data_IF_968255607306
#
_entry.id   IF_968255607306
#
_cell.length_a   1.000
_cell.length_b   1.000
_cell.length_c   1.000
_cell.angle_alpha   90.00
_cell.angle_beta   90.00
_cell.angle_gamma   90.00
#
_symmetry.space_group_name_H-M   'P 1'
#
loop_
_entity.id
_entity.type
_entity.pdbx_description
1 polymer ?
#
# COMPACT_ATOMS: atom_id res chain seq x y z
N UNK A 1 26.04 -35.08 -6.52
CA UNK A 1 24.68 -35.23 -5.73
C UNK A 1 23.33 -35.49 -6.92
N UNK A 2 22.88 -36.47 -6.60
CA UNK A 2 21.57 -36.79 -7.22
C UNK A 2 20.93 -35.91 -7.06
N UNK A 3 19.99 -34.81 -7.82
CA UNK A 3 19.09 -34.03 -7.15
C UNK A 3 17.86 -34.85 -7.83
N UNK A 4 17.15 -35.26 -6.30
CA UNK A 4 16.05 -36.05 -6.18
C UNK A 4 14.73 -35.63 -7.36
N UNK A 5 14.59 -36.19 -7.97
CA UNK A 5 13.16 -35.99 -8.72
C UNK A 5 12.25 -35.57 -7.59
N UNK A 6 11.39 -34.49 -7.79
CA UNK A 6 10.51 -34.06 -6.75
C UNK A 6 9.22 -35.39 -7.14
N UNK A 7 8.47 -35.91 -5.88
CA UNK A 7 7.36 -36.66 -6.09
C UNK A 7 6.84 -36.15 -7.02
N UNK A 8 5.71 -36.57 -8.04
CA UNK A 8 4.76 -36.28 -8.82
C UNK A 8 3.18 -35.74 -8.16
N UNK A 9 3.15 -35.79 -7.33
CA UNK A 9 1.93 -35.54 -6.21
C UNK A 9 2.40 -34.80 -5.11
N UNK A 10 3.58 -34.60 -4.73
CA UNK A 10 3.94 -33.30 -4.17
C UNK A 10 4.30 -31.72 -4.88
N UNK A 11 4.56 -32.42 -5.89
CA UNK A 11 5.30 -31.44 -7.49
C UNK A 11 3.39 -31.30 -7.81
N UNK A 12 2.48 -31.62 -8.14
CA UNK A 12 0.90 -31.20 -8.19
C UNK A 12 0.45 -30.75 -7.31
N UNK A 13 0.63 -30.95 -6.17
CA UNK A 13 -0.04 -30.55 -5.00
C UNK A 13 1.02 -28.85 -4.93
N UNK A 14 2.05 -28.68 -4.71
CA UNK A 14 2.57 -27.69 -4.89
C UNK A 14 2.22 -26.43 -5.85
N UNK A 15 2.32 -27.16 -7.27
CA UNK A 15 1.26 -26.33 -8.20
C UNK A 15 0.06 -25.79 -7.55
N UNK A 16 -0.81 -26.12 -7.51
CA UNK A 16 -2.26 -26.12 -7.16
C UNK A 16 -2.40 -24.84 -5.73
N UNK A 17 -1.49 -24.92 -4.84
CA UNK A 17 -0.90 -24.74 -3.56
C UNK A 17 -0.78 -22.88 -3.90
N UNK A 18 0.86 -22.68 -5.37
CA UNK A 18 1.26 -21.77 -5.92
C UNK A 18 0.06 -20.75 -5.92
N UNK A 19 -1.09 -21.62 -7.15
CA UNK A 19 -2.04 -20.36 -7.82
C UNK A 19 -2.85 -20.12 -6.86
N UNK A 20 -3.12 -20.71 -6.05
CA UNK A 20 -4.00 -20.82 -4.71
C UNK A 20 -3.65 -19.11 -4.40
N UNK A 21 -2.45 -19.51 -3.47
CA UNK A 21 -1.99 -18.27 -3.06
C UNK A 21 -1.99 -17.03 -4.37
N UNK A 22 -1.45 -17.05 -5.48
CA UNK A 22 -1.65 -15.42 -6.37
C UNK A 22 -3.24 -15.10 -6.56
N UNK A 23 -3.97 -16.35 -6.58
CA UNK A 23 -5.76 -16.05 -6.98
C UNK A 23 -6.02 -15.15 -5.57
N UNK A 24 -5.53 -15.56 -4.37
CA UNK A 24 -5.85 -15.06 -3.23
C UNK A 24 -4.89 -14.09 -3.45
N UNK A 25 -3.90 -14.16 -2.85
CA UNK A 25 -2.80 -12.40 -2.93
C UNK A 25 -3.48 -11.58 -4.07
N UNK A 26 -3.72 -11.89 -5.29
CA UNK A 26 -4.53 -10.54 -6.32
C UNK A 26 -5.74 -10.33 -5.64
N UNK A 27 -6.71 -10.79 -5.49
CA UNK A 27 -8.42 -10.76 -4.58
C UNK A 27 -7.91 -9.66 -3.17
N UNK A 28 -6.60 -9.78 -2.92
CA UNK A 28 -6.73 -9.30 -1.29
C UNK A 28 -6.18 -7.66 -1.88
N UNK A 29 -5.31 -7.89 -2.80
CA UNK A 29 -4.55 -7.25 -3.14
C UNK A 29 -4.88 -6.24 -4.73
N UNK A 30 -5.91 -5.75 -5.11
CA UNK A 30 -6.34 -6.24 -6.84
C UNK A 30 -5.14 -4.67 -7.49
N UNK A 31 -4.66 -3.81 -6.71
CA UNK A 31 -4.07 -2.78 -7.43
C UNK A 31 -2.44 -3.32 -7.72
N UNK A 32 -1.92 -4.31 -6.72
CA UNK A 32 -0.94 -5.11 -6.57
C UNK A 32 -0.64 -5.79 -8.27
N UNK A 33 0.28 -5.18 -9.09
CA UNK A 33 0.75 -6.15 -10.26
C UNK A 33 1.28 -7.72 -9.86
N UNK A 34 2.25 -7.83 -8.90
CA UNK A 34 2.87 -8.87 -8.83
C UNK A 34 3.55 -9.14 -7.01
N UNK A 35 3.28 -10.18 -6.68
CA UNK A 35 4.01 -10.53 -5.76
C UNK A 35 5.45 -10.92 -5.55
N UNK A 36 6.66 -10.22 -4.70
CA UNK A 36 7.94 -10.60 -4.72
C UNK A 36 7.94 -12.37 -4.24
N UNK A 37 8.64 -13.12 -5.08
CA UNK A 37 8.95 -14.40 -4.96
C UNK A 37 9.17 -15.12 -3.50
N UNK A 38 9.95 -14.68 -2.82
CA UNK A 38 9.98 -15.05 -1.40
C UNK A 38 8.64 -14.53 -0.35
N UNK A 39 7.99 -13.99 -1.07
CA UNK A 39 6.25 -13.62 -0.56
C UNK A 39 5.90 -14.63 -1.07
N UNK A 40 5.46 -15.04 -2.02
CA UNK A 40 4.76 -16.07 -2.62
C UNK A 40 5.54 -17.47 -1.94
N UNK A 41 6.55 -17.70 -1.66
CA UNK A 41 7.12 -18.77 -1.06
C UNK A 41 6.16 -18.99 0.11
N UNK A 42 6.77 -17.93 1.09
CA UNK A 42 5.60 -17.88 2.68
C UNK A 42 4.74 -17.74 2.54
N UNK A 43 3.45 -17.33 1.68
CA UNK A 43 2.48 -17.38 1.47
C UNK A 43 1.96 -19.24 1.11
N UNK A 44 2.49 -19.36 0.36
CA UNK A 44 2.06 -20.89 -0.01
C UNK A 44 2.62 -22.30 1.17
N UNK A 45 3.91 -21.76 2.21
CA UNK A 45 3.57 -22.24 3.41
C UNK A 45 2.84 -22.14 4.26
N UNK A 46 2.61 -21.06 4.59
CA UNK A 46 1.59 -20.64 5.35
C UNK A 46 -0.08 -21.01 4.76
N UNK A 47 -0.46 -21.45 3.74
CA UNK A 47 -1.34 -21.93 3.25
C UNK A 47 -1.38 -23.34 3.65
N UNK A 48 -0.17 -24.27 3.42
CA UNK A 48 0.09 -25.41 3.87
C UNK A 48 -0.13 -25.93 5.04
N UNK A 49 0.59 -25.09 5.63
CA UNK A 49 0.10 -24.93 7.59
C UNK A 49 -1.30 -24.98 7.94
N UNK A 50 -2.02 -24.08 7.39
CA UNK A 50 -3.45 -23.79 7.49
C UNK A 50 -4.29 -24.71 7.38
N UNK A 51 -4.44 -25.79 6.52
CA UNK A 51 -5.30 -26.99 6.24
C UNK A 51 -5.04 -28.05 7.10
N UNK A 52 -5.62 -28.35 8.14
CA UNK A 52 -5.59 -29.54 8.61
C UNK A 52 -5.51 -30.74 8.02
N UNK A 53 -4.76 -31.96 7.98
CA UNK A 53 -4.92 -32.81 6.78
C UNK A 53 -6.71 -33.75 7.10
N UNK A 54 -7.74 -33.37 6.35
CA UNK A 54 -8.57 -33.73 6.79
C UNK A 54 -8.46 -35.30 6.20
N UNK A 55 -8.98 -36.28 7.50
CA UNK A 55 -8.91 -37.39 7.65
C UNK A 55 -9.59 -38.72 6.00
N UNK A 56 -9.74 -38.09 4.86
CA UNK A 56 -9.36 -38.23 3.73
C UNK A 56 -8.22 -38.71 3.42
N UNK A 57 -8.11 -39.81 2.67
CA UNK A 57 -7.20 -40.23 1.78
C UNK A 57 -6.36 -38.81 1.07
N UNK A 58 -5.16 -38.69 0.95
CA UNK A 58 -4.56 -37.99 0.02
C UNK A 58 -4.02 -36.79 0.97
N UNK A 59 -4.53 -36.40 1.99
CA UNK A 59 -4.38 -35.09 2.35
C UNK A 59 -3.16 -34.69 2.98
N UNK A 60 -1.68 -35.21 2.47
CA UNK A 60 -0.33 -34.89 3.44
C UNK A 60 -0.14 -33.69 3.54
N UNK A 61 0.87 -33.22 4.30
CA UNK A 61 1.55 -32.22 4.14
C UNK A 61 2.28 -31.52 3.71
N UNK A 62 2.26 -30.55 2.76
CA UNK A 62 3.59 -30.26 1.57
C UNK A 62 4.97 -30.12 2.71
N UNK A 63 5.18 -31.71 2.38
CA UNK A 63 6.77 -31.41 2.65
C UNK A 63 7.69 -31.28 1.32
N UNK A 64 7.73 -29.99 0.94
CA UNK A 64 8.40 -29.56 0.00
C UNK A 64 9.84 -28.64 0.24
N UNK A 65 11.20 -28.77 0.30
CA UNK A 65 12.24 -28.09 0.31
C UNK A 65 11.70 -26.47 -0.36
N UNK A 66 12.28 -25.50 0.40
CA UNK A 66 11.98 -23.97 -0.81
C UNK A 66 12.45 -23.85 -2.30
N UNK A 67 13.64 -25.07 -1.98
CA UNK A 67 14.30 -25.11 -3.36
C UNK A 67 13.82 -25.64 -4.27
N UNK A 68 13.08 -26.85 -4.04
CA UNK A 68 11.80 -27.72 -4.89
C UNK A 68 10.53 -26.79 -5.59
N UNK A 69 10.46 -25.83 -4.41
CA UNK A 69 9.42 -24.96 -4.54
C UNK A 69 9.30 -24.07 -5.74
N UNK A 70 10.40 -23.45 -5.27
CA UNK A 70 11.24 -22.45 -6.56
C UNK A 70 11.07 -23.32 -7.87
N UNK A 71 11.83 -24.37 -7.73
CA UNK A 71 11.88 -25.46 -9.23
C UNK A 71 9.98 -25.60 -9.93
N UNK A 72 9.39 -25.36 -8.65
CA UNK A 72 7.75 -25.72 -9.33
C UNK A 72 7.23 -24.44 -9.76
N UNK A 73 7.66 -23.42 -9.15
CA UNK A 73 7.23 -21.92 -9.51
C UNK A 73 7.82 -21.75 -10.85
N UNK A 74 9.00 -21.98 -11.31
CA UNK A 74 9.87 -21.91 -12.49
C UNK A 74 9.34 -22.25 -13.74
N UNK A 75 8.96 -23.75 -13.37
CA UNK A 75 8.29 -24.48 -14.19
C UNK A 75 6.84 -24.20 -14.52
N UNK A 76 5.98 -23.15 -13.90
CA UNK A 76 4.78 -22.89 -13.76
C UNK A 76 4.85 -21.33 -14.74
N UNK A 77 6.21 -20.41 -14.56
CA UNK A 77 6.37 -19.94 -15.21
C UNK A 77 7.14 -20.43 -17.08
N UNK A 78 7.66 -21.25 -17.00
CA UNK A 78 7.84 -21.92 -18.37
C UNK A 78 6.89 -22.57 -19.00
N UNK A 79 5.48 -23.01 -18.36
CA UNK A 79 4.49 -23.66 -18.99
C UNK A 79 3.39 -22.45 -19.18
N UNK A 80 3.86 -21.04 -18.77
CA UNK A 80 3.22 -19.64 -19.27
C UNK A 80 2.03 -19.29 -18.38
N UNK A 81 1.51 -20.31 -17.11
CA UNK A 81 0.33 -20.10 -16.46
C UNK A 81 1.20 -18.81 -15.01
N UNK A 82 2.59 -18.71 -15.03
CA UNK A 82 2.92 -17.30 -14.50
C UNK A 82 3.42 -16.13 -15.35
N UNK A 83 3.74 -15.27 -14.77
CA UNK A 83 4.57 -14.22 -15.67
C UNK A 83 5.50 -13.75 -14.99
N UNK A 84 7.06 -14.00 -14.41
CA UNK A 84 7.98 -13.41 -14.13
C UNK A 84 8.90 -12.37 -14.70
N UNK A 85 8.93 -10.99 -13.99
CA UNK A 85 9.45 -10.38 -14.18
C UNK A 85 11.11 -9.69 -12.96
N UNK A 86 11.81 -10.12 -13.26
CA UNK A 86 12.87 -10.14 -12.07
C UNK A 86 12.72 -10.99 -11.10
N UNK A 87 12.51 -10.45 -9.73
CA UNK A 87 12.35 -10.98 -8.72
C UNK A 87 10.45 -11.22 -8.19
N UNK A 88 9.92 -10.91 -9.15
CA UNK A 88 8.39 -10.27 -9.24
C UNK A 88 7.85 -11.33 -9.94
N UNK A 89 6.60 -12.32 -9.34
CA UNK A 89 5.66 -13.46 -10.15
C UNK A 89 3.93 -12.77 -9.75
N UNK A 90 3.72 -13.12 -11.03
CA UNK A 90 2.19 -12.92 -10.94
C UNK A 90 1.42 -13.96 -11.90
N UNK A 91 0.37 -13.83 -11.44
CA UNK A 91 -0.71 -14.56 -12.77
C UNK A 91 -0.33 -14.19 -13.85
N UNK A 92 -0.38 -15.28 -15.23
CA UNK A 92 -0.37 -14.79 -16.86
C UNK A 92 -1.65 -14.41 -17.06
N UNK A 93 -2.76 -14.69 -16.21
CA UNK A 93 -4.49 -13.87 -16.45
C UNK A 93 -4.80 -12.88 -15.40
N UNK A 94 -3.69 -12.56 -14.71
CA UNK A 94 -3.85 -11.68 -13.66
C UNK A 94 -3.96 -9.79 -14.59
N UNK A 95 -5.28 -9.35 -14.52
CA UNK A 95 -4.86 -8.25 -15.11
C UNK A 95 -5.27 -7.29 -13.75
N UNK A 96 -4.03 -6.26 -13.50
CA UNK A 96 -4.42 -5.73 -12.51
C UNK A 96 -5.18 -4.54 -12.71
N UNK A 97 -5.94 -4.86 -11.27
CA UNK A 97 -7.04 -3.73 -11.23
C UNK A 97 -7.98 -3.66 -10.41
N UNK A 98 -8.97 -2.70 -9.95
CA UNK A 98 -9.89 -2.99 -9.54
C UNK A 98 -11.43 -3.39 -10.33
N UNK A 99 -11.88 -4.05 -9.95
CA UNK A 99 -13.23 -4.47 -10.85
C UNK A 99 -13.96 -2.95 -10.96
N UNK A 100 -15.11 -3.39 -11.94
CA UNK A 100 -15.71 -1.95 -12.78
C UNK A 100 -16.22 -1.02 -11.20
N UNK A 101 -17.05 -2.30 -10.78
CA UNK A 101 -17.68 -1.13 -9.60
C UNK A 101 -17.31 -0.78 -8.58
N UNK A 102 -15.88 -1.47 -8.17
CA UNK A 102 -14.78 -0.81 -6.84
C UNK A 102 -14.42 0.75 -7.99
N UNK A 103 -13.99 0.70 -8.70
CA UNK A 103 -13.24 1.60 -9.51
C UNK A 103 -14.30 2.87 -9.38
N UNK A 104 -15.17 2.77 -9.98
CA UNK A 104 -16.28 3.57 -9.57
C UNK A 104 -16.27 4.43 -8.43
N UNK A 105 -16.53 3.34 -7.22
CA UNK A 105 -16.05 3.80 -5.59
C UNK A 105 -15.31 4.65 -5.23
N UNK A 106 -14.41 4.22 -6.34
CA UNK A 106 -12.21 4.71 -5.93
C UNK A 106 -12.62 6.05 -6.79
N UNK A 107 -12.94 6.06 -7.77
CA UNK A 107 -13.16 7.53 -8.72
C UNK A 107 -14.03 8.71 -8.10
N UNK A 108 -15.44 8.28 -6.95
CA UNK A 108 -16.12 9.06 -6.42
C UNK A 108 -15.54 9.57 -5.52
N UNK A 109 -14.42 8.53 -4.56
CA UNK A 109 -13.84 9.42 -3.31
C UNK A 109 -12.83 10.20 -4.17
N UNK A 110 -11.92 9.77 -4.63
CA UNK A 110 -10.99 10.39 -5.15
C UNK A 110 -11.75 12.34 -5.59
N UNK A 111 -13.02 12.21 -6.32
CA UNK A 111 -13.50 13.20 -6.67
C UNK A 111 -14.17 14.13 -5.76
N UNK A 112 -14.17 13.12 -4.92
CA UNK A 112 -14.93 13.75 -3.57
C UNK A 112 -13.75 14.60 -2.92
N UNK A 113 -12.81 13.92 -2.72
CA UNK A 113 -11.51 14.60 -2.05
C UNK A 113 -10.96 15.97 -2.51
N UNK A 114 -10.52 15.39 -4.19
CA UNK A 114 -10.64 16.58 -4.53
C UNK A 114 -11.24 18.43 -5.05
N UNK A 115 -12.76 17.72 -4.51
CA UNK A 115 -13.59 19.15 -4.78
C UNK A 115 -13.43 19.77 -2.65
N UNK A 116 -13.11 18.72 -1.65
CA UNK A 116 -12.84 19.46 -0.73
C UNK A 116 -11.63 19.95 -0.37
N UNK A 117 -10.55 20.37 -1.56
CA UNK A 117 -9.25 21.17 -1.63
C UNK A 117 -8.33 20.63 -0.73
N UNK A 118 -8.48 21.72 0.27
CA UNK A 118 -7.26 22.07 1.29
C UNK A 118 -7.64 21.14 2.69
N UNK A 119 -9.07 21.31 2.67
CA UNK A 119 -9.87 20.68 4.07
C UNK A 119 -10.75 18.90 3.84
N UNK A 120 -9.65 18.17 3.23
CA UNK A 120 -10.40 16.71 3.44
C UNK A 120 -10.38 16.13 4.53
N UNK A 121 -11.87 15.46 4.52
CA UNK A 121 -12.27 14.69 5.67
C UNK A 121 -11.51 13.43 6.12
N UNK A 122 -12.04 12.23 6.88
CA UNK A 122 -10.65 11.59 7.10
C UNK A 122 -11.53 10.38 5.79
N UNK A 123 -10.27 10.03 4.93
CA UNK A 123 -10.64 9.34 3.59
C UNK A 123 -11.10 7.90 4.61
N UNK A 124 -10.77 7.14 5.69
CA UNK A 124 -11.68 6.15 6.30
C UNK A 124 -12.86 6.07 6.09
N UNK A 125 -13.46 7.66 7.00
CA UNK A 125 -14.86 8.00 6.79
C UNK A 125 -15.45 7.55 5.57
N UNK A 126 -15.42 8.20 4.69
CA UNK A 126 -15.83 8.10 3.22
C UNK A 126 -15.65 6.98 2.54
N UNK A 127 -14.66 6.35 3.02
CA UNK A 127 -14.17 4.67 2.36
C UNK A 127 -14.99 3.85 2.80
N UNK A 128 -15.77 4.17 4.39
CA UNK A 128 -16.50 3.00 5.02
C UNK A 128 -17.92 3.17 3.93
N UNK A 129 -18.41 4.56 3.94
CA UNK A 129 -19.51 5.02 3.14
C UNK A 129 -19.55 4.25 1.70
N UNK A 130 -18.55 4.56 1.13
CA UNK A 130 -18.65 4.27 -0.29
C UNK A 130 -18.41 2.60 -0.22
N UNK A 131 -18.31 1.63 0.58
CA UNK A 131 -17.91 0.07 0.92
C UNK A 131 -16.77 -0.26 0.27
N UNK A 132 -15.46 1.13 0.48
CA UNK A 132 -14.47 0.93 -0.13
C UNK A 132 -13.94 -0.36 1.27
N UNK A 133 -12.99 -1.17 0.99
CA UNK A 133 -11.72 -1.80 1.93
C UNK A 133 -10.57 -1.03 2.22
N UNK A 134 -10.36 -0.91 3.95
CA UNK A 134 -9.08 -0.21 4.38
C UNK A 134 -7.72 -1.07 3.30
N UNK A 135 -7.95 -2.16 2.75
CA UNK A 135 -6.97 -2.54 1.80
C UNK A 135 -6.72 -2.02 0.50
N UNK A 136 -7.61 -1.44 0.24
CA UNK A 136 -8.01 -0.40 -1.35
C UNK A 136 -7.13 0.86 -0.71
N UNK A 137 -8.00 1.27 -0.06
CA UNK A 137 -6.61 2.87 0.41
C UNK A 137 -5.25 2.42 0.52
N UNK A 138 -4.82 1.49 1.39
CA UNK A 138 -3.34 1.33 1.51
C UNK A 138 -2.77 1.48 -0.38
N UNK A 139 -3.59 0.25 -0.63
CA UNK A 139 -2.91 0.40 -2.54
C UNK A 139 -3.03 1.81 -2.60
N UNK A 140 -4.10 2.65 -2.83
CA UNK A 140 -4.11 3.74 -3.11
C UNK A 140 -2.94 4.84 -2.92
N UNK A 141 -2.64 4.53 -1.54
CA UNK A 141 -1.54 5.06 -1.18
C UNK A 141 0.04 4.69 -1.43
N UNK A 142 0.36 3.32 -1.54
CA UNK A 142 1.27 2.66 -2.16
C UNK A 142 1.55 3.07 -3.83
N UNK A 143 0.44 2.99 -4.08
CA UNK A 143 0.30 3.54 -5.79
C UNK A 143 0.45 5.14 -5.98
N UNK A 144 0.58 5.53 -4.92
CA UNK A 144 0.34 7.38 -4.62
C UNK A 144 -0.09 8.51 -5.37
N UNK A 145 -2.10 7.55 -5.83
CA UNK A 145 -2.64 7.84 -6.06
C UNK A 145 -3.31 8.76 -4.68
N UNK A 146 -2.91 8.86 -4.00
CA UNK A 146 -3.36 9.16 -2.00
C UNK A 146 -1.62 9.38 -1.33
N UNK A 147 -1.81 10.75 -0.93
CA UNK A 147 -0.82 11.10 -0.21
C UNK A 147 -1.07 11.39 1.18
N UNK A 148 -0.75 10.68 2.13
CA UNK A 148 -1.18 11.08 4.06
C UNK A 148 -0.01 11.59 4.18
N UNK A 149 0.08 12.58 4.85
CA UNK A 149 0.82 13.74 4.90
C UNK A 149 1.02 14.24 6.65
N UNK A 150 -0.26 13.04 7.71
CA UNK A 150 -0.07 13.25 8.55
C UNK A 150 -1.42 12.04 9.00
N UNK A 151 -1.58 11.36 10.46
CA UNK A 151 -2.47 10.68 10.60
C UNK A 151 -4.36 11.20 10.03
N UNK A 152 -4.89 10.41 9.13
CA UNK A 152 -6.12 10.86 9.00
C UNK A 152 -6.15 12.19 8.03
N UNK A 153 -5.02 12.44 7.76
CA UNK A 153 -5.29 13.52 6.95
C UNK A 153 -4.39 13.24 5.33
N UNK A 154 -5.25 13.11 4.53
CA UNK A 154 -4.84 11.97 3.18
C UNK A 154 -5.46 13.13 2.00
N UNK A 155 -4.75 13.22 0.80
CA UNK A 155 -4.60 14.13 -0.03
C UNK A 155 -4.81 13.29 -1.58
N UNK A 156 -6.09 13.36 -2.75
CA UNK A 156 -5.22 13.03 -3.95
C UNK A 156 -3.74 13.56 -4.20
N UNK A 157 -3.07 12.85 -5.09
CA UNK A 157 -1.72 13.53 -5.25
C UNK A 157 -1.42 14.69 -6.09
N UNK A 158 -2.76 15.08 -7.05
CA UNK A 158 -2.22 16.20 -7.97
C UNK A 158 -3.12 17.26 -6.81
N UNK A 159 -4.23 17.13 -5.89
CA UNK A 159 -4.05 18.31 -4.74
C UNK A 159 -2.91 18.63 -3.88
N UNK A 160 -2.20 17.32 -3.30
CA UNK A 160 -1.33 17.05 -2.45
C UNK A 160 -0.12 18.00 -3.61
N UNK A 161 -0.12 18.09 -5.19
CA UNK A 161 1.52 18.80 -5.43
C UNK A 161 1.08 19.92 -5.94
N UNK A 162 -0.92 20.58 -6.14
CA UNK A 162 -1.12 22.08 -5.97
C UNK A 162 -1.27 22.70 -4.75
N UNK A 163 -0.65 21.90 -3.72
CA UNK A 163 -1.05 22.64 -2.13
C UNK A 163 0.67 23.10 -1.88
N UNK A 164 1.47 21.79 -2.19
CA UNK A 164 2.79 22.26 -2.49
C UNK A 164 3.68 23.05 -2.76
N UNK A 165 3.34 23.27 -4.41
CA UNK A 165 3.83 24.25 -4.95
C UNK A 165 3.46 25.93 -4.33
N UNK A 166 2.15 25.56 -4.02
CA UNK A 166 1.71 27.14 -3.17
C UNK A 166 1.99 27.33 -1.76
N UNK A 167 2.12 26.55 -1.44
CA UNK A 167 3.13 26.73 -0.05
C UNK A 167 4.65 27.41 -0.34
N UNK A 168 5.23 26.52 -1.23
CA UNK A 168 6.55 26.85 -1.31
C UNK A 168 6.92 27.63 -2.13
N UNK A 169 5.82 28.30 -3.35
CA UNK A 169 5.73 29.74 -3.70
C UNK A 169 5.64 30.70 -2.75
N UNK A 170 5.48 30.91 -1.15
CA UNK A 170 5.39 31.91 -0.68
C UNK A 170 6.17 32.77 -0.08
N UNK A 171 6.61 34.14 -0.30
CA UNK A 171 7.91 34.75 0.08
C UNK A 171 7.38 35.33 1.12
N UNK A 172 8.40 35.30 1.80
CA UNK A 172 9.03 35.87 3.34
C UNK A 172 8.62 34.83 4.45
N UNK A 173 8.57 35.27 5.30
CA UNK A 173 8.15 34.12 6.79
C UNK A 173 7.00 33.20 6.33
N UNK A 174 6.83 32.04 6.40
CA UNK A 174 6.13 31.33 6.25
C UNK A 174 5.75 30.75 7.74
N UNK A 175 4.86 30.49 8.01
CA UNK A 175 4.04 30.12 9.29
C UNK A 175 2.43 29.52 9.04
N UNK A 176 2.06 28.72 10.56
CA UNK A 176 0.67 27.97 10.20
C UNK A 176 -0.35 28.78 10.40
N UNK A 177 -0.48 30.22 10.47
CA UNK A 177 -1.08 31.20 10.22
C UNK A 177 -1.23 31.66 8.79
N UNK A 178 -0.45 31.94 8.28
CA UNK A 178 -0.11 32.78 6.57
C UNK A 178 -0.51 31.23 5.90
N UNK A 179 -0.19 30.28 6.29
CA UNK A 179 -0.54 28.73 5.33
C UNK A 179 -2.16 28.65 5.54
N UNK A 180 -2.47 28.74 6.78
CA UNK A 180 -4.52 28.73 6.87
C UNK A 180 -4.52 29.51 6.09
N UNK A 181 -4.53 30.84 6.36
CA UNK A 181 -5.54 31.88 5.90
C UNK A 181 -4.85 32.10 3.86
N UNK A 182 -4.21 31.28 3.66
CA UNK A 182 -3.91 31.69 2.23
C UNK A 182 -4.30 30.27 1.25
N UNK A 183 -4.57 28.82 2.25
CA UNK A 183 -5.03 28.16 1.83
C UNK A 183 -6.79 27.87 2.23
N UNK A 184 -7.35 28.70 2.76
CA UNK A 184 -8.61 28.95 3.67
C UNK A 184 -9.05 27.23 3.84
N UNK A 185 -7.85 27.06 4.76
CA UNK A 185 -8.17 25.75 5.74
C UNK A 185 -7.96 25.80 7.00
N UNK A 186 -8.15 24.50 7.88
CA UNK A 186 -8.35 24.57 9.36
C UNK A 186 -6.42 24.85 9.96
N UNK A 187 -6.52 25.07 10.82
CA UNK A 187 -5.28 24.96 11.86
C UNK A 187 -4.47 23.80 11.71
N UNK A 188 -5.50 22.20 11.85
CA UNK A 188 -4.47 21.58 11.65
C UNK A 188 -4.29 21.06 10.43
N UNK A 189 -5.06 20.83 9.67
CA UNK A 189 -4.34 20.93 8.02
C UNK A 189 -3.16 21.77 7.44
N UNK A 190 -2.89 23.05 8.47
CA UNK A 190 -2.02 23.80 7.61
C UNK A 190 -1.10 23.37 8.39
N UNK A 191 -1.15 22.89 9.96
CA UNK A 191 0.37 22.66 10.56
C UNK A 191 0.74 21.82 9.90
N UNK A 192 -0.26 20.33 8.99
CA UNK A 192 0.48 18.82 8.77
C UNK A 192 0.65 19.03 7.28
N UNK A 193 0.39 20.52 6.71
CA UNK A 193 0.70 21.02 5.24
C UNK A 193 2.38 21.40 5.37
N UNK A 194 2.56 22.23 6.22
CA UNK A 194 3.70 23.03 6.52
C UNK A 194 4.72 22.09 7.10
N UNK A 195 4.40 21.06 8.30
CA UNK A 195 5.16 19.87 8.55
C UNK A 195 5.57 19.09 7.48
N UNK A 196 5.08 18.40 6.73
CA UNK A 196 4.92 17.76 5.26
C UNK A 196 6.01 18.70 4.35
N UNK A 197 5.67 19.82 4.24
CA UNK A 197 6.41 20.28 2.91
C UNK A 197 7.56 20.61 4.21
N UNK A 198 8.08 21.09 5.00
CA UNK A 198 9.48 21.25 5.58
C UNK A 198 10.44 19.80 5.79
N UNK A 199 9.39 18.81 5.60
CA UNK A 199 10.14 17.65 5.09
C UNK A 199 10.96 17.34 3.86
N UNK A 200 10.22 17.73 2.80
CA UNK A 200 10.58 17.34 1.47
C UNK A 200 11.68 18.23 1.24
N UNK A 201 11.99 19.67 2.14
CA UNK A 201 12.74 20.44 1.64
C UNK A 201 14.88 19.45 2.48
N UNK A 202 14.40 18.51 3.49
CA UNK A 202 15.42 18.17 3.90
C UNK A 202 16.47 17.07 3.11
N UNK A 203 16.59 17.20 1.97
CA UNK A 203 17.31 16.90 1.23
C UNK A 203 18.11 18.18 1.20
N UNK A 204 17.87 19.52 1.19
CA UNK A 204 18.57 20.47 0.27
C UNK A 204 18.35 22.11 1.47
N UNK A 205 18.03 22.21 2.26
CA UNK A 205 17.67 23.22 3.02
C UNK A 205 16.66 23.50 4.53
N UNK A 206 16.84 23.11 5.44
CA UNK A 206 16.23 23.41 6.83
C UNK A 206 16.25 24.67 6.85
N UNK A 207 14.60 24.78 7.07
CA UNK A 207 14.48 26.19 7.54
C UNK A 207 14.21 26.10 9.06
N UNK A 208 14.99 26.82 10.11
CA UNK A 208 15.05 27.16 11.36
C UNK A 208 13.89 27.01 11.87
N UNK A 209 12.67 26.30 12.27
CA UNK A 209 11.84 26.14 13.08
C UNK A 209 12.42 26.02 14.47
N UNK A 210 11.90 27.69 14.92
CA UNK A 210 12.54 27.73 17.02
C UNK A 210 11.08 27.37 17.46
N UNK A 211 10.79 26.27 18.07
CA UNK A 211 9.64 26.10 18.58
C UNK A 211 10.06 27.57 20.25
N UNK A 212 8.55 27.67 20.30
CA UNK A 212 8.95 28.63 21.31
C UNK A 212 8.84 28.74 22.81
N UNK A 213 9.90 28.70 23.42
CA UNK A 213 10.05 28.25 24.64
C UNK A 213 8.99 28.90 26.03
N UNK A 214 8.83 27.80 26.73
CA UNK A 214 7.64 28.18 27.79
C UNK A 214 7.96 28.93 28.41
N UNK A 215 7.91 30.26 28.64
CA UNK A 215 8.34 30.99 29.48
C UNK A 215 8.07 30.32 30.78
N UNK A 216 8.88 30.38 31.54
CA UNK A 216 8.44 29.48 33.48
C UNK A 216 7.51 30.53 33.95
N UNK A 217 6.56 29.58 35.02
CA UNK A 217 5.76 30.07 35.90
C UNK A 217 6.66 30.59 36.56
N UNK A 218 7.68 31.43 37.38
CA UNK A 218 8.43 31.79 38.54
C UNK A 218 6.88 31.17 39.86
N UNK A 219 7.25 31.30 40.39
CA UNK A 219 6.44 30.58 41.58
C UNK A 219 6.66 32.39 42.38
N UNK A 220 6.04 32.61 43.04
CA UNK A 220 6.16 33.78 43.99
C UNK A 220 5.53 33.71 44.75
N UNK A 221 6.41 33.62 46.27
CA UNK A 221 5.56 33.81 47.76
C UNK A 221 4.58 34.31 47.74
#
# INVERSE_FOLDING_TARGET
>A
MTIGAIDPEQRHRAERLVLLALRRFHREQPLAVDVRMDGLVARVHAIAERRPSSRHRGGGQLNLPEADLRRVIDDLVTSGKLVRTGRRIRLADASPGLDPEMTERVSTLLSGLRAMGAQPPRVDGIAARLGIPPTVIEQLRAAGQLRQISPGIDYPADVWSALRVRVEGMRGTVNVVRVRDELQTTRRHAEAILAAVGQTEGQGHRPRYRPRSQRGRRAGR
#
